data_IF_290418278215
#
_entry.id   IF_290418278215
#
_cell.length_a   1.000
_cell.length_b   1.000
_cell.length_c   1.000
_cell.angle_alpha   90.00
_cell.angle_beta   90.00
_cell.angle_gamma   90.00
#
_symmetry.space_group_name_H-M   'P 1'
#
loop_
_entity.id
_entity.type
_entity.pdbx_description
1 polymer ?
#
# COMPACT_ATOMS: atom_id res chain seq x y z
N UNK A 1 -8.19 -11.68 -12.09
CA UNK A 1 -8.98 -11.29 -12.73
C UNK A 1 -8.96 -10.17 -12.57
N UNK A 2 -8.34 -8.54 -13.35
CA UNK A 2 -7.78 -7.56 -12.39
C UNK A 2 -8.76 -6.72 -12.48
N UNK A 3 -10.20 -6.58 -12.60
CA UNK A 3 -11.20 -6.25 -12.06
C UNK A 3 -11.57 -6.02 -11.33
N UNK A 4 -11.60 -4.65 -11.06
CA UNK A 4 -12.64 -4.23 -9.18
C UNK A 4 -14.12 -3.86 -9.61
N UNK A 5 -14.72 -4.33 -8.60
CA UNK A 5 -16.23 -4.27 -8.63
C UNK A 5 -16.47 -2.20 -8.87
N UNK A 6 -17.25 -1.88 -9.47
CA UNK A 6 -17.77 -0.86 -9.63
C UNK A 6 -18.10 -0.14 -8.83
N UNK A 7 -18.57 -0.55 -7.30
CA UNK A 7 -18.87 -0.06 -6.51
C UNK A 7 -18.30 0.20 -5.73
N UNK A 8 -16.80 -0.67 -5.67
CA UNK A 8 -15.75 -0.17 -4.59
C UNK A 8 -14.98 0.88 -5.43
N UNK A 9 -15.36 0.58 -6.43
CA UNK A 9 -14.46 1.91 -7.08
C UNK A 9 -15.10 3.38 -6.73
N UNK A 10 -16.60 3.14 -7.01
CA UNK A 10 -17.47 4.33 -6.59
C UNK A 10 -16.89 4.94 -5.21
N UNK A 11 -16.78 3.83 -4.42
CA UNK A 11 -16.76 3.95 -2.63
C UNK A 11 -15.68 4.62 -2.54
N UNK A 12 -14.56 4.22 -2.70
CA UNK A 12 -13.00 4.78 -2.78
C UNK A 12 -13.09 5.97 -2.97
N UNK A 13 -13.68 6.71 -4.48
CA UNK A 13 -13.83 7.72 -4.53
C UNK A 13 -14.29 8.61 -4.19
N UNK A 14 -15.75 8.15 -3.15
CA UNK A 14 -16.47 9.09 -2.47
C UNK A 14 -15.75 9.21 -1.22
N UNK A 15 -14.48 8.97 -0.74
CA UNK A 15 -13.49 8.90 0.36
C UNK A 15 -12.69 10.19 -0.20
N UNK A 16 -13.40 12.01 -0.06
CA UNK A 16 -12.33 12.41 -0.04
C UNK A 16 -10.70 13.07 0.89
N UNK A 17 -11.14 12.37 2.06
CA UNK A 17 -9.95 12.76 3.02
C UNK A 17 -9.40 11.48 3.88
N UNK A 18 -9.56 10.45 3.12
CA UNK A 18 -9.54 9.01 3.89
C UNK A 18 -8.31 8.50 2.43
N UNK A 19 -7.19 8.37 2.64
CA UNK A 19 -6.27 7.16 1.95
C UNK A 19 -7.25 6.12 1.04
N UNK A 20 -7.61 5.64 0.21
CA UNK A 20 -8.37 4.21 -0.07
C UNK A 20 -7.71 3.90 -1.59
N UNK A 21 -7.34 2.35 -1.61
CA UNK A 21 -6.83 1.79 -3.07
C UNK A 21 -7.21 0.40 -2.71
N UNK A 22 -7.59 -0.67 -3.83
CA UNK A 22 -7.66 -1.33 -3.99
C UNK A 22 -6.00 -2.46 -4.53
N UNK A 23 -5.88 -3.34 -3.89
CA UNK A 23 -4.90 -4.53 -4.35
C UNK A 23 -5.25 -5.60 -4.50
N UNK A 24 -4.68 -6.42 -5.99
CA UNK A 24 -4.72 -7.90 -5.78
C UNK A 24 -3.64 -9.19 -5.23
N UNK A 25 -3.88 -9.98 -5.08
CA UNK A 25 -2.83 -11.26 -4.21
C UNK A 25 -1.33 -10.92 -4.66
N UNK A 26 -1.15 -10.02 -5.62
CA UNK A 26 0.42 -10.09 -5.98
C UNK A 26 0.95 -8.62 -5.67
N UNK A 27 -0.04 -7.60 -5.38
CA UNK A 27 -0.06 -6.28 -4.79
C UNK A 27 0.14 -5.17 -5.93
N UNK A 28 -0.16 -5.44 -6.81
CA UNK A 28 -0.97 -4.59 -8.06
C UNK A 28 -1.84 -3.57 -7.77
N UNK A 29 -1.88 -2.54 -7.73
CA UNK A 29 -2.83 -1.09 -6.91
C UNK A 29 -3.68 -1.40 -8.30
N UNK A 30 -5.14 -1.94 -8.26
CA UNK A 30 -6.08 -1.82 -9.08
C UNK A 30 -7.00 -0.65 -9.38
N UNK A 31 -6.93 -0.38 -8.31
CA UNK A 31 -8.11 1.01 -8.20
C UNK A 31 -7.35 1.87 -6.83
N UNK A 32 -7.74 2.74 -6.76
CA UNK A 32 -6.90 4.48 -6.21
C UNK A 32 -8.12 5.32 -6.37
N UNK A 33 -7.62 5.95 -5.01
CA UNK A 33 -8.63 7.55 -4.70
C UNK A 33 -7.35 8.67 -4.77
N UNK A 34 -7.78 9.68 -5.52
CA UNK A 34 -6.89 10.88 -5.52
C UNK A 34 -6.03 11.11 -4.40
N UNK A 35 -6.69 11.05 -2.82
CA UNK A 35 -5.62 11.70 -1.90
C UNK A 35 -4.70 10.12 -1.79
N UNK A 36 -4.94 8.57 -2.32
CA UNK A 36 -4.13 8.13 -1.45
C UNK A 36 -2.60 8.44 -2.77
N UNK A 37 -2.90 9.08 -3.66
CA UNK A 37 -1.93 9.13 -4.90
C UNK A 37 -0.71 10.10 -4.19
N UNK A 38 -2.06 11.31 -3.40
CA UNK A 38 -1.28 12.86 -3.26
C UNK A 38 0.11 12.15 -2.25
N UNK A 39 -1.16 11.42 -1.29
CA UNK A 39 -0.33 10.70 -0.05
C UNK A 39 1.66 10.40 -0.25
N UNK A 40 0.88 9.57 -1.47
CA UNK A 40 2.64 8.33 -2.09
C UNK A 40 2.05 8.36 -3.77
N UNK A 41 3.53 8.59 -4.74
CA UNK A 41 2.64 7.85 -6.00
C UNK A 41 2.79 6.43 -5.87
N UNK A 42 3.47 5.87 -5.11
CA UNK A 42 3.29 4.43 -5.14
C UNK A 42 2.37 3.94 -4.87
N UNK A 43 0.90 4.60 -4.58
CA UNK A 43 -0.61 3.83 -4.29
C UNK A 43 -1.30 3.79 -5.89
N UNK A 44 -0.34 4.65 -6.98
CA UNK A 44 -1.39 5.14 -8.06
C UNK A 44 -1.40 3.38 -8.44
N UNK A 45 -2.83 3.15 -9.81
CA UNK A 45 -3.33 2.42 -10.74
C UNK A 45 -2.08 1.93 -11.38
N UNK A 46 -1.65 0.59 -11.36
CA UNK A 46 -0.89 -0.04 -11.91
C UNK A 46 0.63 -0.06 -11.53
N UNK A 47 0.85 0.67 -10.02
CA UNK A 47 1.93 0.43 -9.54
C UNK A 47 2.26 -0.81 -8.69
N UNK A 48 2.99 -1.67 -8.16
CA UNK A 48 2.65 -2.61 -6.92
C UNK A 48 3.61 -2.65 -6.32
N UNK A 49 3.03 -2.38 -4.99
CA UNK A 49 3.50 -2.15 -3.88
C UNK A 49 4.80 -3.08 -3.50
N UNK A 50 4.92 -4.02 -3.50
CA UNK A 50 6.07 -5.28 -3.29
C UNK A 50 7.16 -4.63 -4.11
N UNK A 51 7.01 -4.59 -5.39
CA UNK A 51 8.37 -3.82 -5.96
C UNK A 51 8.61 -2.32 -5.56
N UNK A 52 7.32 -1.38 -5.19
CA UNK A 52 7.89 -0.51 -4.75
C UNK A 52 8.75 -0.33 -3.28
N UNK A 53 8.62 -2.01 -2.52
CA UNK A 53 9.45 -1.67 -1.32
C UNK A 53 10.75 -2.76 -1.16
N UNK A 54 11.01 -2.76 -2.64
CA UNK A 54 12.66 -3.60 -2.67
C UNK A 54 13.16 -3.20 -3.82
N UNK A 55 12.67 -2.29 -4.98
CA UNK A 55 13.08 -2.45 -6.59
C UNK A 55 13.22 -0.56 -6.25
N UNK A 56 12.27 0.14 -6.41
CA UNK A 56 12.28 1.18 -6.07
C UNK A 56 13.30 1.96 -5.23
N UNK A 57 14.07 2.31 -6.37
CA UNK A 57 15.66 3.54 -5.50
C UNK A 57 14.85 4.91 -4.85
N UNK A 58 14.04 5.72 -5.56
CA UNK A 58 13.40 6.81 -4.74
C UNK A 58 12.37 6.55 -3.85
N UNK A 59 12.51 5.03 -3.15
CA UNK A 59 11.04 4.37 -2.45
C UNK A 59 11.51 4.91 -1.76
N UNK A 60 12.69 5.33 -0.50
CA UNK A 60 12.97 5.36 0.77
C UNK A 60 12.94 6.73 1.21
N UNK A 61 12.82 7.54 0.36
CA UNK A 61 12.89 9.04 0.46
C UNK A 61 11.81 9.52 1.08
N UNK A 62 12.03 9.65 2.20
CA UNK A 62 10.65 10.42 3.48
C UNK A 62 9.96 9.07 3.70
N UNK A 63 9.91 8.14 3.36
CA UNK A 63 9.38 7.20 4.21
C UNK A 63 10.12 6.62 5.13
N UNK A 64 9.28 6.86 6.97
CA UNK A 64 10.40 6.57 7.95
C UNK A 64 10.08 5.08 8.24
N UNK A 65 10.82 4.36 8.90
CA UNK A 65 10.31 3.07 9.18
C UNK A 65 10.63 1.74 8.23
N UNK A 66 11.24 2.30 7.14
CA UNK A 66 11.17 1.18 6.04
C UNK A 66 11.35 -0.11 6.47
N UNK A 67 12.58 -0.63 6.96
CA UNK A 67 12.82 -2.14 7.03
C UNK A 67 11.60 -2.55 7.62
N UNK A 68 10.50 -1.79 8.60
CA UNK A 68 9.12 -2.69 9.21
C UNK A 68 8.50 -2.83 7.87
N UNK A 69 8.20 -2.02 7.14
CA UNK A 69 7.55 -1.56 6.22
C UNK A 69 7.80 -3.47 5.13
N UNK A 70 8.90 -3.28 4.94
CA UNK A 70 9.59 -4.49 3.89
C UNK A 70 9.72 -5.44 4.77
N UNK A 71 9.81 -5.59 5.97
CA UNK A 71 9.94 -7.26 6.88
C UNK A 71 8.00 -7.42 6.66
N UNK A 72 7.41 -6.49 7.14
CA UNK A 72 5.85 -6.35 6.67
C UNK A 72 5.53 -7.40 5.03
N UNK A 73 6.20 -6.78 4.37
CA UNK A 73 5.36 -7.02 3.09
C UNK A 73 6.10 -8.45 2.99
N UNK A 74 7.32 -8.60 3.43
CA UNK A 74 7.75 -10.25 2.61
C UNK A 74 6.48 -11.10 4.28
N UNK A 75 6.10 -10.78 5.15
CA UNK A 75 5.46 -12.27 5.85
C UNK A 75 3.94 -11.62 4.74
N UNK A 76 3.15 -11.06 4.43
CA UNK A 76 2.37 -10.97 3.20
C UNK A 76 2.73 -11.64 2.09
N UNK A 77 3.56 -11.91 1.51
CA UNK A 77 4.11 -12.61 0.53
C UNK A 77 3.84 -14.16 0.60
N UNK A 78 4.92 -14.62 2.11
CA UNK A 78 4.79 -15.74 2.15
C UNK A 78 3.65 -16.49 2.57
N UNK A 79 2.68 -15.72 3.45
CA UNK A 79 1.10 -15.92 3.38
C UNK A 79 0.32 -16.17 1.85
N UNK A 80 0.39 -15.04 0.64
CA UNK A 80 0.04 -15.41 -0.23
C UNK A 80 0.86 -16.47 -0.98
N UNK A 81 1.85 -16.70 -0.65
CA UNK A 81 2.60 -17.93 -1.41
C UNK A 81 2.05 -19.53 -0.87
N UNK A 82 1.60 -19.62 0.65
CA UNK A 82 1.00 -20.28 1.54
C UNK A 82 -0.43 -20.83 1.05
N UNK A 83 -1.57 -19.58 0.61
CA UNK A 83 -2.82 -19.81 0.49
C UNK A 83 -3.19 -19.02 -1.29
N UNK A 84 -2.33 -18.96 -2.01
CA UNK A 84 -2.52 -18.78 -3.88
C UNK A 84 -3.08 -20.08 -4.45
N UNK A 85 -4.02 -20.30 -5.16
CA UNK A 85 -4.24 -21.17 -6.02
C UNK A 85 -3.67 -21.48 -7.19
N UNK A 86 -2.64 -20.53 -7.66
CA UNK A 86 -1.88 -20.00 -8.70
C UNK A 86 -0.94 -19.96 -8.23
N UNK A 87 0.56 -20.47 -8.34
CA UNK A 87 1.43 -19.64 -7.32
C UNK A 87 2.37 -18.93 -8.53
N UNK A 88 2.51 -19.53 -9.85
CA UNK A 88 3.30 -19.34 -11.08
C UNK A 88 3.29 -17.71 -11.16
N UNK A 89 2.29 -16.53 -10.87
CA UNK A 89 2.63 -15.16 -10.53
C UNK A 89 3.36 -15.02 -9.67
N UNK A 90 3.19 -15.36 -8.50
CA UNK A 90 3.66 -14.89 -7.54
C UNK A 90 5.13 -15.10 -7.40
N UNK A 91 5.82 -16.65 -7.63
CA UNK A 91 6.87 -16.68 -7.86
C UNK A 91 7.97 -16.21 -8.93
N UNK A 92 6.90 -15.82 -9.81
CA UNK A 92 8.20 -14.77 -10.61
C UNK A 92 8.26 -13.54 -10.81
N UNK A 93 7.08 -13.22 -9.36
CA UNK A 93 7.31 -11.54 -8.32
C UNK A 93 8.68 -12.04 -7.67
N UNK A 94 8.55 -13.19 -7.18
CA UNK A 94 9.77 -13.41 -5.94
C UNK A 94 11.02 -13.66 -6.42
N UNK A 95 11.04 -13.96 -7.32
CA UNK A 95 11.94 -14.13 -8.55
C UNK A 95 13.57 -12.63 -8.71
N UNK A 96 11.89 -12.11 -9.01
CA UNK A 96 12.29 -10.61 -9.22
C UNK A 96 12.55 -9.82 -8.34
N UNK A 97 11.69 -9.63 -7.30
CA UNK A 97 12.34 -9.17 -5.87
C UNK A 97 13.67 -9.59 -5.42
N UNK A 98 14.18 -11.16 -5.88
CA UNK A 98 15.28 -11.50 -4.82
C UNK A 98 16.45 -11.54 -6.38
N UNK A 99 16.62 -11.00 -7.50
CA UNK A 99 16.99 -10.58 -8.68
C UNK A 99 17.64 -8.57 -8.23
N UNK A 100 16.97 -8.23 -7.66
CA UNK A 100 17.06 -6.56 -8.07
C UNK A 100 17.63 -6.00 -6.42
N UNK A 101 17.61 -7.17 -5.29
CA UNK A 101 17.93 -6.24 -3.79
C UNK A 101 18.74 -7.57 -2.76
N UNK A 102 19.57 -6.98 -2.48
CA UNK A 102 20.07 -8.16 -0.95
C UNK A 102 19.51 -7.90 0.32
N UNK A 103 18.82 -6.76 0.19
CA UNK A 103 17.92 -6.70 1.54
C UNK A 103 16.71 -7.48 1.27
N UNK A 104 16.14 -7.90 -0.10
CA UNK A 104 14.59 -9.31 0.35
C UNK A 104 15.54 -10.43 0.47
N UNK A 105 16.48 -10.58 -0.14
CA UNK A 105 16.76 -12.13 0.39
C UNK A 105 16.98 -12.30 1.83
N UNK A 106 17.60 -11.03 2.28
CA UNK A 106 17.66 -11.24 3.92
C UNK A 106 16.21 -11.36 4.74
N UNK A 107 15.72 -10.23 4.60
CA UNK A 107 14.46 -9.97 5.04
C UNK A 107 13.34 -11.51 4.93
N UNK A 108 13.73 -12.48 3.62
CA UNK A 108 12.90 -13.62 3.65
C UNK A 108 13.50 -15.06 3.93
N UNK A 109 14.95 -14.75 3.92
CA UNK A 109 15.45 -15.51 5.09
C UNK A 109 14.98 -16.18 6.48
N UNK A 110 14.36 -14.60 6.82
CA UNK A 110 13.92 -14.32 8.33
C UNK A 110 12.86 -15.06 8.85
N UNK A 111 12.66 -15.42 9.94
CA UNK A 111 11.60 -16.61 10.73
C UNK A 111 10.19 -15.76 10.40
N UNK A 112 9.17 -16.34 10.55
CA UNK A 112 7.64 -15.75 10.43
C UNK A 112 7.19 -14.47 11.43
N UNK A 113 6.97 -13.42 10.57
CA UNK A 113 6.41 -12.43 11.74
C UNK A 113 5.31 -12.89 11.35
N UNK A 114 4.56 -12.69 12.69
CA UNK A 114 2.96 -12.95 12.83
C UNK A 114 2.19 -11.39 12.14
N UNK A 115 2.12 -11.74 10.82
CA UNK A 115 1.36 -10.79 9.67
C UNK A 115 0.12 -9.84 11.31
N UNK A 116 0.64 -8.74 11.76
CA UNK A 116 -0.17 -7.34 12.30
C UNK A 116 -0.74 -7.05 10.91
N UNK A 117 -2.12 -7.35 10.32
CA UNK A 117 -2.71 -6.83 8.65
C UNK A 117 -2.42 -5.38 9.07
N UNK A 118 -2.45 -4.44 10.09
CA UNK A 118 -2.22 -3.51 10.24
C UNK A 118 -0.87 -2.72 10.11
N UNK A 119 -0.75 -1.38 8.55
CA UNK A 119 0.55 -0.79 8.74
C UNK A 119 0.35 0.36 8.90
N UNK A 120 0.92 1.13 9.91
CA UNK A 120 1.35 2.61 10.25
C UNK A 120 2.54 2.84 9.24
N UNK A 121 2.29 3.79 8.33
CA UNK A 121 3.36 4.56 7.79
C UNK A 121 4.00 5.99 8.29
N UNK A 122 4.88 6.02 8.75
CA UNK A 122 5.02 7.63 8.87
C UNK A 122 6.30 8.21 7.57
N UNK A 123 6.09 9.18 7.22
CA UNK A 123 6.46 10.19 6.11
C UNK A 123 6.87 11.36 6.57
N UNK A 124 7.58 11.69 5.94
CA UNK A 124 8.12 13.37 5.76
C UNK A 124 7.51 13.59 4.09
N UNK A 125 6.33 14.18 3.97
CA UNK A 125 5.37 14.94 2.56
C UNK A 125 6.18 15.63 2.82
N UNK A 126 6.62 15.96 1.09
CA UNK A 126 7.49 17.18 0.51
C UNK A 126 6.38 18.26 0.84
N UNK A 127 5.29 18.71 0.79
CA UNK A 127 3.78 19.45 0.69
C UNK A 127 3.60 19.88 2.04
N UNK A 128 3.45 18.47 2.91
CA UNK A 128 2.55 19.07 4.16
C UNK A 128 3.30 18.69 5.45
N UNK A 129 4.73 18.26 5.09
CA UNK A 129 5.46 17.91 6.40
C UNK A 129 5.43 16.63 6.62
N UNK A 130 5.84 16.12 8.11
CA UNK A 130 5.65 14.83 8.59
C UNK A 130 4.20 14.18 9.00
N UNK A 131 4.01 13.37 8.60
CA UNK A 131 2.96 12.97 8.73
C UNK A 131 2.36 11.13 9.06
N UNK A 132 1.62 10.15 10.05
CA UNK A 132 1.41 8.93 10.11
C UNK A 132 0.54 8.75 9.66
N UNK A 133 0.15 7.45 9.06
CA UNK A 133 -1.13 7.02 8.46
C UNK A 133 -1.37 5.46 8.46
N UNK A 134 -1.80 5.02 9.44
CA UNK A 134 -2.14 3.85 9.75
C UNK A 134 -3.00 2.68 8.83
N UNK A 135 -2.68 2.03 7.81
CA UNK A 135 -3.15 1.10 6.89
C UNK A 135 -4.06 0.09 7.08
N UNK A 136 -5.13 -0.01 7.50
CA UNK A 136 -6.08 -0.91 7.39
C UNK A 136 -6.45 -1.95 6.49
N UNK A 137 -6.21 -2.92 5.79
CA UNK A 137 -6.48 -3.77 4.70
C UNK A 137 -7.86 -4.47 5.06
N UNK A 138 -8.53 -4.88 4.28
CA UNK A 138 -9.96 -5.59 4.49
C UNK A 138 -9.82 -6.28 3.01
N UNK A 139 -10.03 -7.75 3.71
CA UNK A 139 -10.11 -8.74 2.28
C UNK A 139 -11.79 -8.99 1.34
N UNK A 140 -11.76 -8.44 0.54
CA UNK A 140 -12.90 -8.51 -0.61
C UNK A 140 -13.26 -10.13 -1.13
N UNK A 141 -14.44 -10.82 0.22
CA UNK A 141 -14.15 -12.23 0.21
C UNK A 141 -14.74 -12.80 -1.58
N UNK A 142 -15.70 -12.21 -2.24
CA UNK A 142 -15.79 -12.57 -3.64
C UNK A 142 -14.48 -12.83 -4.50
N UNK A 143 -13.82 -11.54 -4.46
CA UNK A 143 -12.57 -11.58 -5.24
C UNK A 143 -11.15 -11.53 -4.87
N UNK A 144 -11.38 -12.20 -3.87
CA UNK A 144 -9.83 -12.38 -3.13
C UNK A 144 -8.93 -10.80 -3.22
N UNK A 145 -9.10 -9.85 -3.57
CA UNK A 145 -9.02 -8.66 -3.46
C UNK A 145 -8.61 -7.97 -2.10
N UNK A 146 -7.93 -6.33 -2.43
CA UNK A 146 -7.81 -6.46 -0.65
C UNK A 146 -8.21 -4.73 -0.72
N UNK A 147 -9.03 -4.19 -0.38
CA UNK A 147 -8.93 -2.72 -0.03
C UNK A 147 -8.35 -2.39 1.42
N UNK A 148 -7.63 -0.89 1.12
CA UNK A 148 -6.86 -0.56 1.97
C UNK A 148 -7.03 0.55 2.01
N UNK A 149 -7.37 0.69 3.17
CA UNK A 149 -7.97 2.44 3.93
C UNK A 149 -6.67 2.91 4.98
N UNK A 150 -6.70 4.13 4.87
CA UNK A 150 -5.59 4.51 5.53
C UNK A 150 -6.41 5.99 6.53
N UNK A 151 -6.08 5.36 7.88
CA UNK A 151 -6.56 6.43 8.91
C UNK A 151 -5.25 7.19 9.82
N UNK A 152 -5.75 8.35 10.26
CA UNK A 152 -5.55 9.09 10.85
C UNK A 152 -5.65 9.17 12.81
N UNK A 153 -5.15 9.36 13.57
CA UNK A 153 -5.70 9.81 14.92
C UNK A 153 -6.60 11.03 14.93
N UNK A 154 -7.66 11.01 14.83
CA UNK A 154 -8.65 12.44 15.33
C UNK A 154 -8.01 13.13 16.36
N UNK A 155 -7.60 14.72 15.88
CA UNK A 155 -7.55 15.59 16.38
C UNK A 155 -5.57 15.68 17.05
N UNK A 156 -5.13 14.93 15.78
CA UNK A 156 -3.58 14.81 15.79
C UNK A 156 -3.44 16.11 14.78
N UNK A 157 -1.84 16.13 14.71
CA UNK A 157 -1.45 16.92 13.35
C UNK A 157 -1.22 16.07 11.95
N UNK A 158 -1.40 14.83 12.09
CA UNK A 158 -1.36 13.77 10.53
C UNK A 158 -2.43 14.16 10.36
N UNK A 159 -3.79 14.30 10.96
CA UNK A 159 -5.38 14.74 10.86
C UNK A 159 -5.07 16.01 9.83
N UNK A 160 -5.02 16.78 10.58
CA UNK A 160 -4.64 18.23 10.15
C UNK A 160 -3.77 18.41 8.72
N UNK A 161 -2.89 17.72 8.48
CA UNK A 161 -1.65 17.78 7.57
C UNK A 161 -2.37 16.87 6.31
N UNK A 162 -3.39 15.73 6.81
CA UNK A 162 -3.79 15.16 5.46
C UNK A 162 -4.93 15.85 4.82
N UNK A 163 -5.77 16.30 5.86
CA UNK A 163 -6.64 17.51 5.33
C UNK A 163 -6.53 18.60 4.33
N UNK A 164 -4.65 19.08 5.19
CA UNK A 164 -4.64 20.23 4.20
C UNK A 164 -4.14 19.68 2.86
N UNK A 165 -3.45 18.29 2.73
CA UNK A 165 -3.35 17.54 1.45
C UNK A 165 -4.22 17.44 0.78
N UNK A 166 -5.64 16.76 1.34
CA UNK A 166 -6.42 16.90 0.37
C UNK A 166 -7.25 17.91 0.00
N UNK A 167 -6.79 19.07 0.94
CA UNK A 167 -7.68 20.35 0.22
C UNK A 167 -7.21 21.01 -1.27
N UNK A 168 -5.28 20.44 -1.28
CA UNK A 168 -5.27 20.68 -2.68
C UNK A 168 -5.07 19.98 -4.14
N UNK A 169 -6.06 18.86 -3.91
CA UNK A 169 -7.07 18.47 -4.52
C UNK A 169 -8.12 19.15 -5.75
N UNK A 170 -8.04 19.85 -4.90
CA UNK A 170 -9.95 20.55 -5.59
C UNK A 170 -11.00 19.67 -5.57
N UNK A 171 -12.36 20.23 -5.51
CA UNK A 171 -13.27 19.81 -5.58
C UNK A 171 -13.17 18.52 -6.42
N UNK A 172 -14.13 17.21 -6.19
CA UNK A 172 -13.58 16.33 -7.16
C UNK A 172 -15.19 16.68 -7.93
N UNK A 173 -14.60 16.81 -8.98
CA UNK A 173 -15.51 17.03 -10.55
C UNK A 173 -15.77 18.65 -10.79
N UNK A 174 -14.58 19.45 -11.63
CA UNK A 174 -15.23 20.25 -12.19
C UNK A 174 -15.78 19.65 -13.81
#
# INVERSE_FOLDING_TARGET
MNTVDPLVVEMILGLPTTPAFVANELFDVLASNPIARAVTPKFAVGMNLARAAFIDPLGHEGMLEWDRISDHMVGLLKENLATSADVLPLERLLSELASGNSGFTGAWASAVIPVDYVVALTMDHPKVGRMAVTYQPLRLPATGQTLVLGNVEPGSESEERLFRLAATLGPVGS
#
